data_IF_742075314991
#
_entry.id   IF_742075314991
#
_cell.length_a   1.000
_cell.length_b   1.000
_cell.length_c   1.000
_cell.angle_alpha   90.00
_cell.angle_beta   90.00
_cell.angle_gamma   90.00
#
_symmetry.space_group_name_H-M   'P 1'
#
loop_
_entity.id
_entity.type
_entity.pdbx_description
1 polymer ?
#
# COMPACT_ATOMS: atom_id res chain seq x y z
N UNK A 1 -10.99 22.83 38.00
CA UNK A 1 -11.62 22.28 37.07
C UNK A 1 -10.93 21.64 35.59
N UNK A 2 -10.88 20.31 35.58
CA UNK A 2 -10.38 19.78 34.10
C UNK A 2 -11.40 19.43 33.19
N UNK A 3 -10.70 20.20 32.02
CA UNK A 3 -11.58 19.81 30.92
C UNK A 3 -11.07 18.23 30.55
N UNK A 4 -12.58 17.85 30.23
CA UNK A 4 -12.81 16.48 30.02
C UNK A 4 -12.32 16.93 28.18
N UNK A 5 -11.82 16.44 27.71
CA UNK A 5 -11.25 16.49 26.19
C UNK A 5 -12.31 15.42 26.09
N UNK A 6 -13.31 15.71 24.99
CA UNK A 6 -14.27 15.42 24.47
C UNK A 6 -13.67 14.23 23.22
N UNK A 7 -13.32 12.90 23.82
CA UNK A 7 -12.68 11.71 23.26
C UNK A 7 -13.90 11.61 22.12
N UNK A 8 -13.64 12.00 20.86
CA UNK A 8 -14.35 11.70 19.74
C UNK A 8 -14.48 10.24 19.47
N UNK A 9 -15.97 10.25 19.24
CA UNK A 9 -16.53 8.72 19.21
C UNK A 9 -16.07 7.98 18.18
N UNK A 10 -14.70 7.26 18.29
CA UNK A 10 -13.96 7.08 17.02
C UNK A 10 -14.55 5.41 17.09
N UNK A 11 -13.74 4.61 16.19
CA UNK A 11 -14.20 3.58 15.98
C UNK A 11 -13.26 2.66 17.18
N UNK A 12 -14.30 1.77 18.07
CA UNK A 12 -13.92 1.33 19.12
C UNK A 12 -12.50 0.16 18.97
N UNK A 13 -11.50 0.44 19.63
CA UNK A 13 -10.67 -0.25 19.60
C UNK A 13 -9.28 -0.58 18.66
N UNK A 14 -9.80 0.30 17.98
CA UNK A 14 -8.54 0.75 16.30
C UNK A 14 -7.35 1.25 16.82
N UNK A 15 -6.49 0.20 16.66
CA UNK A 15 -5.18 0.12 16.89
C UNK A 15 -3.86 0.37 16.03
N UNK A 16 -3.93 -0.02 14.80
CA UNK A 16 -3.37 0.12 13.66
C UNK A 16 -4.15 -0.68 12.84
N UNK A 17 -3.30 -0.50 10.91
CA UNK A 17 -3.57 -1.41 10.30
C UNK A 17 -3.29 -3.25 10.09
N UNK A 18 -4.02 -3.85 9.85
CA UNK A 18 -3.84 -5.15 10.62
C UNK A 18 -2.80 -5.74 8.77
N UNK A 19 -3.76 -5.87 7.66
CA UNK A 19 -2.87 -5.96 6.54
C UNK A 19 -3.54 -5.27 5.32
N UNK A 20 -3.01 -5.23 4.04
CA UNK A 20 -3.40 -4.89 2.67
C UNK A 20 -4.13 -5.81 1.78
N UNK A 21 -5.20 -6.11 1.36
CA UNK A 21 -5.55 -6.99 0.61
C UNK A 21 -5.40 -6.36 -0.65
N UNK A 22 -5.13 -7.27 -1.21
CA UNK A 22 -4.76 -6.91 -3.08
C UNK A 22 -5.20 -7.80 -4.09
N UNK A 23 -5.88 -7.71 -4.63
CA UNK A 23 -6.25 -8.99 -6.06
C UNK A 23 -5.57 -8.83 -7.25
N UNK A 24 -4.84 -10.00 -7.65
CA UNK A 24 -3.98 -10.10 -8.42
C UNK A 24 -3.92 -11.56 -9.73
N UNK A 25 -3.58 -10.74 -10.64
CA UNK A 25 -4.06 -11.85 -11.76
C UNK A 25 -3.47 -13.37 -11.85
N UNK A 26 -2.42 -13.80 -11.59
CA UNK A 26 -1.78 -14.82 -10.62
C UNK A 26 -0.67 -14.77 -9.74
N UNK A 27 -1.13 -15.53 -8.61
CA UNK A 27 -0.69 -15.63 -7.30
C UNK A 27 1.20 -16.46 -7.10
N UNK A 28 1.59 -16.85 -8.25
CA UNK A 28 3.36 -17.25 -8.47
C UNK A 28 3.55 -15.71 -8.85
N UNK A 29 3.50 -15.71 -10.28
CA UNK A 29 3.91 -14.32 -10.69
C UNK A 29 3.70 -13.04 -9.33
N UNK A 30 2.74 -12.58 -8.53
CA UNK A 30 2.77 -12.43 -7.46
C UNK A 30 3.57 -12.78 -6.11
N UNK A 31 3.74 -13.43 -6.00
CA UNK A 31 4.89 -14.69 -4.84
C UNK A 31 6.26 -14.13 -5.61
N UNK A 32 6.64 -14.18 -6.80
CA UNK A 32 8.26 -13.94 -7.02
C UNK A 32 8.05 -12.06 -6.72
N UNK A 33 7.23 -11.52 -7.60
CA UNK A 33 7.60 -9.96 -6.82
C UNK A 33 7.69 -9.71 -5.31
N UNK A 34 6.25 -10.13 -4.43
CA UNK A 34 7.10 -10.23 -2.93
C UNK A 34 8.10 -10.73 -2.48
N UNK A 35 8.31 -12.21 -3.03
CA UNK A 35 9.39 -12.22 -2.56
C UNK A 35 11.23 -12.51 -3.14
N UNK A 36 10.74 -12.23 -4.01
CA UNK A 36 12.25 -12.41 -4.82
C UNK A 36 12.62 -10.85 -5.13
N UNK A 37 11.18 -9.61 -5.08
CA UNK A 37 12.01 -8.50 -5.79
C UNK A 37 11.58 -8.10 -4.54
N UNK A 38 10.69 -7.52 -3.33
CA UNK A 38 10.57 -6.66 -2.78
C UNK A 38 11.44 -7.34 -1.37
N UNK A 39 11.59 -8.97 -1.22
CA UNK A 39 12.01 -9.16 0.12
C UNK A 39 11.17 -9.90 0.82
N UNK A 40 10.16 -9.61 0.64
CA UNK A 40 8.86 -9.83 1.28
C UNK A 40 9.02 -11.81 2.22
N UNK A 41 8.44 -12.15 3.33
CA UNK A 41 8.73 -13.47 3.89
C UNK A 41 6.86 -13.86 3.94
N UNK A 42 7.42 -15.08 2.96
CA UNK A 42 6.14 -15.95 2.78
C UNK A 42 5.26 -16.75 3.84
N UNK A 43 4.75 -16.18 4.21
CA UNK A 43 3.90 -16.36 5.61
C UNK A 43 3.33 -18.45 5.27
N UNK A 44 2.04 -18.06 4.73
CA UNK A 44 1.12 -19.18 4.26
C UNK A 44 0.51 -18.91 3.38
N UNK A 45 -0.65 -19.54 2.64
CA UNK A 45 -1.65 -19.94 1.79
C UNK A 45 -2.80 -20.15 2.54
N UNK A 46 -3.98 -19.90 1.64
CA UNK A 46 -5.79 -20.67 2.22
C UNK A 46 -5.75 -21.31 0.94
N UNK A 47 -6.71 -21.96 0.78
CA UNK A 47 -7.16 -23.07 -0.83
C UNK A 47 -6.18 -24.42 -1.13
N UNK A 48 -6.05 -24.56 -2.52
CA UNK A 48 -6.99 -23.71 -2.94
C UNK A 48 -8.93 -24.11 -2.88
N UNK A 49 -9.81 -23.12 -2.54
CA UNK A 49 -11.31 -23.39 -2.71
C UNK A 49 -11.69 -23.72 -3.56
N UNK A 50 -12.54 -25.11 -3.18
CA UNK A 50 -13.70 -26.15 -4.36
C UNK A 50 -14.93 -25.77 -3.98
N UNK A 51 -15.58 -24.42 -4.67
CA UNK A 51 -17.35 -23.76 -4.81
C UNK A 51 -17.85 -25.32 -4.73
N UNK A 52 -18.14 -25.87 -2.94
CA UNK A 52 -18.86 -26.68 -2.57
C UNK A 52 -20.33 -27.01 -3.10
N UNK A 53 -21.07 -26.13 -3.20
CA UNK A 53 -22.57 -25.98 -2.96
C UNK A 53 -23.10 -24.79 -4.15
N UNK A 54 -24.01 -25.08 -5.22
CA UNK A 54 -24.48 -24.19 -6.16
C UNK A 54 -25.44 -22.92 -5.16
N UNK A 55 -25.13 -21.97 -5.30
CA UNK A 55 -25.75 -21.04 -4.51
C UNK A 55 -25.42 -20.53 -3.13
N UNK A 56 -24.47 -20.90 -3.27
CA UNK A 56 -23.44 -20.47 -1.54
C UNK A 56 -23.41 -18.49 -2.06
N UNK A 57 -24.22 -17.75 -1.41
CA UNK A 57 -23.83 -16.20 -1.60
C UNK A 57 -23.33 -15.72 -0.91
N UNK A 58 -22.36 -16.23 0.05
CA UNK A 58 -21.59 -16.13 1.23
C UNK A 58 -20.05 -14.84 1.30
N UNK A 59 -19.80 -15.28 -0.15
CA UNK A 59 -18.60 -14.20 -0.37
C UNK A 59 -19.35 -12.47 -1.20
N UNK A 60 -20.18 -13.34 -1.83
CA UNK A 60 -21.00 -11.93 -2.46
C UNK A 60 -21.29 -10.99 -1.25
N UNK A 61 -21.77 -11.73 -0.40
CA UNK A 61 -22.91 -11.35 0.65
C UNK A 61 -21.93 -10.39 1.78
N UNK A 62 -20.38 -10.99 2.22
CA UNK A 62 -19.49 -10.94 3.70
C UNK A 62 -18.47 -9.97 2.94
N UNK A 63 -18.12 -10.23 1.09
CA UNK A 63 -16.54 -9.75 0.83
C UNK A 63 -17.19 -9.01 -0.54
N UNK A 64 -18.19 -8.38 -0.76
CA UNK A 64 -18.48 -7.93 -2.24
C UNK A 64 -18.26 -8.53 -3.11
N UNK A 65 -18.11 -9.50 -3.68
CA UNK A 65 -16.96 -9.86 -4.83
C UNK A 65 -18.83 -10.58 -5.99
N UNK A 66 -18.40 -10.82 -7.31
CA UNK A 66 -19.16 -10.81 -7.93
C UNK A 66 -19.86 -12.52 -7.29
N UNK A 67 -21.06 -12.50 -6.95
CA UNK A 67 -21.77 -13.81 -6.60
C UNK A 67 -21.23 -15.18 -7.81
N UNK A 68 -20.43 -15.13 -8.73
CA UNK A 68 -20.20 -16.02 -9.80
C UNK A 68 -18.79 -15.88 -9.71
N UNK A 69 -17.91 -15.36 -8.79
CA UNK A 69 -16.38 -15.07 -8.74
C UNK A 69 -16.15 -16.44 -7.84
N UNK A 70 -14.86 -17.13 -8.09
CA UNK A 70 -14.50 -18.46 -7.75
C UNK A 70 -13.05 -17.80 -7.27
N UNK A 71 -13.24 -17.60 -5.83
CA UNK A 71 -11.39 -17.26 -4.72
C UNK A 71 -10.94 -18.39 -5.23
N UNK A 72 -9.64 -18.80 -5.71
CA UNK A 72 -9.03 -19.44 -6.22
C UNK A 72 -8.03 -19.78 -5.14
N UNK A 73 -7.66 -19.18 -4.72
CA UNK A 73 -6.28 -19.08 -3.32
C UNK A 73 -6.10 -17.78 -2.95
N UNK A 74 -5.75 -17.89 -1.86
CA UNK A 74 -4.64 -16.66 -1.31
C UNK A 74 -3.05 -17.22 -0.54
N UNK A 75 -2.77 -15.82 -0.27
CA UNK A 75 -1.31 -15.77 -0.17
C UNK A 75 -1.16 -14.65 0.90
N UNK A 76 0.01 -14.82 2.07
CA UNK A 76 0.04 -13.97 2.91
C UNK A 76 1.73 -13.82 2.60
N UNK A 77 2.25 -12.56 2.78
CA UNK A 77 3.48 -11.92 2.63
C UNK A 77 3.71 -11.16 4.08
N UNK A 78 4.83 -11.09 4.45
CA UNK A 78 5.07 -9.64 5.43
C UNK A 78 6.61 -8.89 4.97
N UNK A 79 6.49 -7.98 4.61
CA UNK A 79 7.14 -7.01 4.74
C UNK A 79 7.92 -6.21 6.09
N UNK A 80 9.08 -6.37 6.00
CA UNK A 80 9.97 -5.97 7.22
C UNK A 80 9.29 -6.64 8.73
N UNK A 81 9.08 -5.48 9.20
CA UNK A 81 8.47 -6.10 10.93
C UNK A 81 7.46 -6.69 10.87
N UNK A 82 6.26 -6.05 10.21
CA UNK A 82 4.66 -5.46 10.44
C UNK A 82 4.11 -5.82 9.43
N UNK A 83 3.65 -5.03 8.55
CA UNK A 83 3.12 -5.13 6.91
C UNK A 83 3.18 -6.16 6.55
N UNK A 84 1.59 -6.59 6.50
CA UNK A 84 1.30 -7.55 5.77
C UNK A 84 0.06 -7.41 4.91
N UNK A 85 0.47 -8.07 3.57
CA UNK A 85 -0.07 -8.52 2.28
C UNK A 85 -0.53 -9.91 2.15
N UNK A 86 -2.17 -9.23 1.91
CA UNK A 86 -3.37 -10.75 1.67
C UNK A 86 -3.50 -10.70 0.04
N UNK A 87 -2.86 -11.66 -0.11
CA UNK A 87 -2.91 -11.51 -1.60
C UNK A 87 -3.74 -12.41 -2.20
N UNK A 88 -4.53 -12.71 -3.39
CA UNK A 88 -6.06 -13.01 -3.68
C UNK A 88 -5.99 -13.03 -5.24
N UNK A 89 -6.34 -14.10 -5.52
CA UNK A 89 -6.36 -14.92 -7.13
C UNK A 89 -8.07 -15.16 -7.31
N UNK A 90 -8.58 -14.12 -7.96
CA UNK A 90 -9.99 -14.67 -8.15
C UNK A 90 -10.33 -14.87 -9.39
N UNK A 91 -10.84 -15.89 -9.98
CA UNK A 91 -11.60 -16.15 -11.28
C UNK A 91 -13.16 -15.48 -10.97
N UNK A 92 -13.51 -14.39 -11.99
CA UNK A 92 -14.98 -13.73 -12.34
C UNK A 92 -15.03 -13.47 -13.75
N UNK A 93 -16.31 -14.15 -14.22
CA UNK A 93 -17.13 -13.60 -15.11
C UNK A 93 -17.13 -11.94 -15.38
N UNK A 94 -16.44 -11.39 -16.40
CA UNK A 94 -16.33 -9.94 -16.81
C UNK A 94 -15.25 -9.19 -15.64
N UNK A 95 -14.48 -9.81 -15.57
CA UNK A 95 -13.32 -9.83 -14.64
C UNK A 95 -12.49 -8.62 -14.60
N UNK A 96 -12.64 -6.93 -14.20
CA UNK A 96 -11.76 -5.68 -14.90
C UNK A 96 -10.35 -6.63 -14.03
N UNK A 97 -9.57 -6.61 -15.08
CA UNK A 97 -8.28 -6.79 -15.27
C UNK A 97 -7.44 -5.52 -15.32
N UNK A 98 -7.83 -4.57 -15.50
CA UNK A 98 -6.63 -3.70 -15.18
C UNK A 98 -6.70 -3.13 -13.98
N UNK A 99 -5.75 -2.62 -13.18
CA UNK A 99 -5.56 -1.93 -12.10
C UNK A 99 -6.34 -0.39 -12.27
N UNK A 100 -6.83 0.57 -11.26
CA UNK A 100 -6.99 1.72 -11.54
C UNK A 100 -6.08 2.47 -11.36
N UNK A 101 -5.67 3.49 -12.10
CA UNK A 101 -4.90 4.81 -12.41
C UNK A 101 -5.18 5.33 -10.73
N UNK A 102 -4.00 5.87 -9.81
CA UNK A 102 -4.05 6.94 -9.21
C UNK A 102 -5.32 8.09 -8.96
N UNK A 103 -6.00 8.64 -10.25
CA UNK A 103 -6.52 9.38 -10.43
C UNK A 103 -8.28 8.64 -11.07
N UNK A 104 -8.10 7.38 -10.82
CA UNK A 104 -9.83 6.76 -10.69
C UNK A 104 -10.10 6.41 -9.39
N UNK A 105 -11.79 6.42 -9.11
CA UNK A 105 -11.86 6.13 -7.68
C UNK A 105 -11.39 4.38 -7.16
N UNK A 106 -11.06 4.73 -6.06
CA UNK A 106 -10.54 3.70 -6.04
C UNK A 106 -8.72 3.01 -6.21
N UNK A 107 -8.53 4.13 -6.92
CA UNK A 107 -7.07 4.29 -7.37
C UNK A 107 -6.31 4.63 -5.70
N UNK A 108 -5.49 3.29 -5.63
CA UNK A 108 -4.20 3.53 -4.58
C UNK A 108 -3.11 3.12 -4.92
N UNK A 109 -2.03 3.56 -3.92
CA UNK A 109 -0.74 3.05 -4.12
C UNK A 109 -0.16 2.17 -2.75
N UNK A 110 0.69 1.86 -2.56
CA UNK A 110 1.68 1.51 -1.46
C UNK A 110 2.91 2.04 -1.31
N UNK A 111 3.10 2.89 -0.45
CA UNK A 111 4.83 3.80 -0.32
C UNK A 111 5.13 2.40 0.71
N UNK A 112 6.47 2.14 -0.03
CA UNK A 112 7.69 1.56 0.67
C UNK A 112 8.74 2.19 0.85
N UNK A 113 9.40 2.54 2.20
CA UNK A 113 10.21 3.43 2.75
C UNK A 113 12.03 2.55 2.03
N UNK A 114 12.99 3.28 1.58
CA UNK A 114 13.67 3.00 1.50
C UNK A 114 15.07 4.15 1.78
N UNK A 115 16.25 3.32 2.70
CA UNK A 115 17.30 4.48 3.08
C UNK A 115 18.07 5.09 1.54
N UNK A 116 18.06 4.59 0.14
CA UNK A 116 18.83 4.51 -0.85
C UNK A 116 17.81 4.77 -1.97
N UNK A 117 16.69 6.05 -2.84
CA UNK A 117 16.54 5.66 -3.76
C UNK A 117 16.85 5.41 -4.84
N UNK A 118 18.01 5.81 -5.13
CA UNK A 118 18.54 5.77 -6.38
C UNK A 118 19.14 4.62 -6.59
N UNK A 119 19.45 3.99 -5.28
CA UNK A 119 20.80 2.51 -5.92
C UNK A 119 18.90 1.48 -5.57
N UNK A 120 17.25 2.01 -4.90
CA UNK A 120 16.76 1.07 -5.30
C UNK A 120 15.63 1.22 -6.60
N UNK A 121 15.88 2.48 -7.33
CA UNK A 121 15.50 2.63 -8.43
C UNK A 121 16.40 1.91 -9.57
N UNK A 122 17.53 1.65 -9.44
CA UNK A 122 18.55 1.17 -10.39
C UNK A 122 18.27 -0.33 -9.90
N UNK A 123 17.87 -0.80 -9.07
CA UNK A 123 17.50 -2.28 -8.88
C UNK A 123 16.38 -2.72 -9.45
N UNK A 124 15.23 -1.80 -9.29
CA UNK A 124 13.97 -1.90 -10.05
C UNK A 124 14.39 -2.49 -11.30
N UNK A 125 14.99 -1.30 -11.95
CA UNK A 125 15.37 -1.06 -13.53
C UNK A 125 15.65 -2.70 -13.90
N UNK A 126 17.17 -3.28 -13.23
CA UNK A 126 17.64 -4.11 -13.23
C UNK A 126 16.61 -5.35 -13.01
N UNK A 127 15.31 -5.29 -12.02
CA UNK A 127 14.19 -6.30 -12.55
C UNK A 127 13.46 -6.56 -13.65
N UNK A 128 13.96 -5.56 -14.35
CA UNK A 128 12.94 -5.21 -15.27
C UNK A 128 11.40 -4.43 -14.88
N UNK A 129 11.13 -3.61 -14.11
CA UNK A 129 9.92 -3.09 -13.42
C UNK A 129 10.13 -1.58 -14.17
N UNK A 130 8.59 -1.39 -14.53
CA UNK A 130 9.05 -0.29 -15.12
C UNK A 130 8.69 0.72 -13.71
N UNK A 131 9.73 1.96 -13.87
CA UNK A 131 9.83 2.91 -13.13
C UNK A 131 9.11 4.22 -13.64
N UNK A 132 7.94 5.38 -13.63
CA UNK A 132 7.56 5.96 -13.50
C UNK A 132 8.11 7.44 -13.55
N UNK A 133 8.74 8.28 -14.71
CA UNK A 133 9.34 8.84 -14.79
C UNK A 133 10.37 9.01 -13.47
N UNK A 134 11.53 10.31 -13.50
CA UNK A 134 11.93 10.34 -13.02
C UNK A 134 12.09 10.27 -10.98
N UNK A 135 12.86 10.52 -10.48
CA UNK A 135 12.34 10.38 -8.95
C UNK A 135 12.31 11.67 -8.39
N UNK A 136 10.96 12.51 -7.95
CA UNK A 136 10.78 13.98 -7.96
C UNK A 136 11.14 14.32 -6.14
N UNK A 137 11.42 15.73 -5.94
CA UNK A 137 11.45 16.35 -4.59
C UNK A 137 10.39 17.03 -4.30
N UNK A 138 10.06 16.88 -2.99
CA UNK A 138 8.66 17.41 -2.01
C UNK A 138 9.25 18.23 -1.88
N UNK A 139 8.22 19.14 -1.54
CA UNK A 139 8.19 20.54 -1.29
C UNK A 139 7.43 20.84 0.19
N UNK A 140 7.70 22.12 0.74
CA UNK A 140 6.26 21.97 2.13
C UNK A 140 7.14 21.60 3.31
N UNK A 141 5.77 20.72 3.76
CA UNK A 141 5.43 20.05 4.82
C UNK A 141 6.53 18.57 4.43
N UNK A 142 6.42 17.85 3.39
CA UNK A 142 7.06 17.21 2.96
C UNK A 142 9.00 17.23 2.66
N UNK A 143 8.72 18.24 2.58
CA UNK A 143 10.64 18.84 2.10
C UNK A 143 11.51 18.29 2.66
N UNK A 144 12.42 17.44 2.26
CA UNK A 144 13.18 16.19 2.47
C UNK A 144 13.29 14.97 2.28
N UNK A 145 12.05 14.91 1.41
CA UNK A 145 11.30 13.52 0.94
C UNK A 145 11.62 13.63 -0.24
N UNK A 146 12.70 12.45 -0.81
CA UNK A 146 11.98 11.86 -2.52
C UNK A 146 11.51 10.45 -2.82
N UNK A 147 10.34 11.06 -3.88
CA UNK A 147 10.26 9.53 -4.28
C UNK A 147 9.83 9.50 -5.42
N UNK A 148 9.19 8.07 -5.72
CA UNK A 148 8.84 7.64 -7.20
C UNK A 148 7.68 6.58 -7.43
N UNK A 149 6.67 6.69 -8.40
CA UNK A 149 6.18 5.38 -8.70
C UNK A 149 7.05 4.19 -9.59
N UNK A 150 6.39 3.01 -9.07
CA UNK A 150 6.53 1.98 -9.97
C UNK A 150 5.39 0.74 -10.26
N UNK A 151 5.67 0.13 -11.24
CA UNK A 151 4.39 -0.65 -11.34
C UNK A 151 4.92 -2.30 -10.82
N UNK A 152 4.28 -2.98 -10.22
CA UNK A 152 4.08 -4.59 -10.04
C UNK A 152 3.55 -4.91 -11.37
N UNK A 153 4.35 -6.20 -11.96
CA UNK A 153 4.02 -7.16 -13.08
C UNK A 153 2.73 -7.32 -13.67
N UNK A 154 1.79 -6.96 -12.79
CA UNK A 154 0.52 -7.26 -13.17
C UNK A 154 -0.65 -5.40 -13.06
N UNK A 155 0.68 -4.09 -13.09
CA UNK A 155 0.33 -2.77 -13.23
C UNK A 155 -0.18 -1.86 -11.68
N UNK A 156 -0.43 -2.77 -10.74
CA UNK A 156 -0.68 -2.47 -9.46
C UNK A 156 0.23 -1.10 -9.23
N UNK A 157 -0.21 0.05 -8.46
CA UNK A 157 1.36 0.96 -8.42
C UNK A 157 1.89 0.77 -6.79
N UNK A 158 3.32 1.02 -6.96
CA UNK A 158 3.93 1.02 -6.12
C UNK A 158 4.97 2.56 -5.60
N UNK A 159 4.96 3.03 -4.57
CA UNK A 159 5.68 4.53 -4.54
C UNK A 159 7.01 4.03 -3.92
N UNK A 160 8.15 3.95 -4.27
CA UNK A 160 9.41 4.24 -3.07
C UNK A 160 9.50 5.63 -2.42
N UNK A 161 9.40 5.65 -1.30
CA UNK A 161 10.31 7.04 -0.58
C UNK A 161 11.10 7.19 0.68
N UNK A 162 12.09 8.17 0.27
CA UNK A 162 13.69 8.08 1.10
C UNK A 162 13.02 9.51 1.18
N UNK A 163 13.97 9.58 2.78
CA UNK A 163 13.95 10.61 3.60
C UNK A 163 14.53 10.85 4.88
N UNK A 164 16.08 10.32 4.58
CA UNK A 164 17.13 9.69 5.74
C UNK A 164 17.26 11.13 7.05
N UNK A 165 16.93 12.22 6.68
CA UNK A 165 17.23 13.69 7.05
C UNK A 165 15.68 13.89 7.89
N UNK A 166 14.87 13.15 7.47
CA UNK A 166 13.82 14.04 8.11
C UNK A 166 12.72 14.60 6.84
N UNK A 167 11.58 14.54 7.40
CA UNK A 167 10.72 15.52 6.55
C UNK A 167 10.68 17.39 7.10
N UNK A 168 10.58 18.21 6.94
CA UNK A 168 10.32 19.33 7.34
C UNK A 168 9.31 19.27 8.18
N UNK A 169 8.10 18.90 8.13
CA UNK A 169 7.10 18.70 8.98
C UNK A 169 7.48 17.74 10.13
N UNK A 170 8.39 16.88 10.15
CA UNK A 170 8.88 16.29 11.13
C UNK A 170 10.13 16.65 12.29
N UNK A 171 10.74 17.44 11.59
CA UNK A 171 11.71 18.97 12.20
C UNK A 171 10.81 19.55 12.47
N UNK A 172 9.91 20.36 12.71
CA UNK A 172 9.28 20.92 13.35
C UNK A 172 8.56 21.05 14.35
N UNK A 173 8.20 19.32 14.65
CA UNK A 173 7.68 18.76 15.87
C UNK A 173 6.38 17.68 15.39
N UNK A 174 6.38 18.01 13.99
CA UNK A 174 5.71 16.56 13.71
C UNK A 174 3.82 16.57 14.12
N UNK A 175 3.50 17.83 14.85
CA UNK A 175 1.84 17.85 15.03
C UNK A 175 1.65 19.47 14.00
N UNK A 176 0.33 19.26 13.68
CA UNK A 176 -0.57 20.43 13.03
C UNK A 176 0.13 21.98 13.37
N UNK A 177 0.08 21.70 14.70
CA UNK A 177 0.18 23.32 15.27
C UNK A 177 1.73 23.91 15.39
N UNK A 178 2.43 22.50 15.28
CA UNK A 178 3.99 22.86 14.80
C UNK A 178 4.23 23.39 13.69
N UNK A 179 3.73 22.50 12.84
CA UNK A 179 3.75 23.27 11.19
C UNK A 179 3.26 24.40 11.63
N UNK A 180 1.79 24.52 11.43
CA UNK A 180 1.45 25.77 11.84
C UNK A 180 2.57 27.30 12.01
N UNK A 181 2.88 27.11 13.23
CA UNK A 181 3.78 27.95 14.09
C UNK A 181 4.76 27.92 13.59
N UNK A 182 5.67 26.83 13.02
CA UNK A 182 7.04 27.09 11.87
C UNK A 182 7.06 27.58 10.64
N UNK A 183 5.72 27.98 9.79
CA UNK A 183 5.15 28.47 8.71
C UNK A 183 5.16 30.17 8.66
N UNK A 184 4.67 30.12 10.21
CA UNK A 184 4.22 31.86 10.39
C UNK A 184 5.48 32.43 10.74
N UNK A 185 6.76 31.77 11.07
CA UNK A 185 7.72 32.20 11.63
C UNK A 185 8.72 32.53 10.58
N UNK A 186 8.51 31.47 9.85
CA UNK A 186 9.23 31.88 7.98
C UNK A 186 8.50 32.54 7.48
N UNK A 187 7.77 33.48 7.56
CA UNK A 187 7.45 34.61 6.70
C UNK A 187 7.36 35.56 7.51
N UNK A 188 7.72 35.65 8.65
CA UNK A 188 8.13 36.94 9.33
C UNK A 188 9.21 37.54 9.10
N UNK A 189 10.25 36.62 8.62
CA UNK A 189 11.83 36.86 8.10
C UNK A 189 12.03 37.36 6.77
#
# INVERSE_FOLDING_TARGET
MREELLVADTLPGLTGVDHIGVTVPDLEQARTFFVDVLGCEYLYSLGPFVHDEPGDDWMAEHLDVDPRAVMQQLHFFRLGGRAIFEVFQYAAPDQVTRPPRNSDIGGHHVALYVDDLDAAVAYLHAQGLTVLGEPTVSKGPSEGQRWVYFLAPWGMQFELVSYPGRKAFDRAGGTAEAWAAHTAASTAS
#
